data_IF_732626789209
#
_entry.id   IF_732626789209
#
_cell.length_a   1.000
_cell.length_b   1.000
_cell.length_c   1.000
_cell.angle_alpha   90.00
_cell.angle_beta   90.00
_cell.angle_gamma   90.00
#
_symmetry.space_group_name_H-M   'P 1'
#
loop_
_entity.id
_entity.type
_entity.pdbx_description
1 polymer ?
#
# COMPACT_ATOMS: atom_id res chain seq x y z
N UNK A 1 -2.09 -13.10 27.65
CA UNK A 1 -2.55 -11.87 28.21
C UNK A 1 -1.84 -10.55 27.42
N UNK A 2 -0.81 -10.19 26.61
CA UNK A 2 -0.29 -9.26 26.23
C UNK A 2 -1.35 -8.67 25.40
N UNK A 3 -2.29 -9.14 24.43
CA UNK A 3 -2.73 -8.53 23.38
C UNK A 3 -4.20 -7.03 23.58
N UNK A 4 -4.72 -7.43 24.92
CA UNK A 4 -5.67 -6.36 25.05
C UNK A 4 -4.99 -4.95 25.27
N UNK A 5 -4.29 -5.12 25.79
CA UNK A 5 -3.36 -3.67 26.00
C UNK A 5 -3.12 -2.91 24.06
N UNK A 6 -3.10 -3.73 23.15
CA UNK A 6 -2.42 -3.10 21.99
C UNK A 6 -3.80 -2.52 21.35
N UNK A 7 -4.85 -3.64 21.36
CA UNK A 7 -6.01 -3.13 20.50
C UNK A 7 -6.42 -1.81 21.29
N UNK A 8 -6.34 -1.63 22.85
CA UNK A 8 -7.26 -0.52 23.16
C UNK A 8 -6.59 0.62 22.91
N UNK A 9 -5.05 0.78 22.50
CA UNK A 9 -4.04 1.68 22.07
C UNK A 9 -4.32 1.95 20.97
N UNK A 10 -4.42 1.03 19.64
CA UNK A 10 -4.85 1.30 18.63
C UNK A 10 -5.96 1.82 18.40
N UNK A 11 -7.32 1.21 19.35
CA UNK A 11 -8.37 1.86 18.91
C UNK A 11 -8.69 3.40 19.28
N UNK A 12 -8.20 3.98 20.61
CA UNK A 12 -7.64 4.91 20.75
C UNK A 12 -6.77 5.93 19.69
N UNK A 13 -6.20 5.52 19.09
CA UNK A 13 -5.47 6.05 17.86
C UNK A 13 -6.11 6.29 16.82
N UNK A 14 -6.99 6.00 16.62
CA UNK A 14 -8.08 5.61 15.61
C UNK A 14 -9.08 6.67 15.58
N UNK A 15 -9.59 6.88 16.84
CA UNK A 15 -10.30 7.82 17.82
C UNK A 15 -9.69 8.44 17.12
N UNK A 16 -8.46 9.14 17.85
CA UNK A 16 -8.50 10.65 18.37
C UNK A 16 -8.24 10.98 16.58
N UNK A 17 -7.59 10.07 15.75
CA UNK A 17 -7.63 10.25 14.39
C UNK A 17 -8.78 11.01 13.87
N UNK A 18 -9.75 10.35 13.53
CA UNK A 18 -11.31 10.27 12.97
C UNK A 18 -11.67 11.98 13.56
N UNK A 19 -11.35 12.01 14.90
CA UNK A 19 -11.73 13.20 15.70
C UNK A 19 -11.00 14.87 15.04
N UNK A 20 -9.67 14.19 15.01
CA UNK A 20 -9.14 15.41 14.24
C UNK A 20 -9.63 15.61 12.45
N UNK A 21 -10.14 15.35 12.41
CA UNK A 21 -10.37 15.10 10.89
C UNK A 21 -11.83 15.87 10.85
N UNK A 22 -11.85 16.11 11.57
CA UNK A 22 -13.56 17.50 12.33
C UNK A 22 -15.15 16.50 11.74
N UNK A 23 -14.55 15.37 11.47
CA UNK A 23 -16.24 14.77 10.70
C UNK A 23 -16.14 14.59 9.37
N UNK A 24 -14.71 14.86 8.43
CA UNK A 24 -14.87 15.38 7.46
C UNK A 24 -13.77 14.60 6.73
N UNK A 25 -14.26 13.48 5.72
CA UNK A 25 -13.18 13.01 4.92
C UNK A 25 -11.62 13.79 4.70
N UNK A 26 -10.25 12.88 4.27
CA UNK A 26 -9.86 13.83 3.82
C UNK A 26 -9.65 13.74 2.35
N UNK A 27 -9.50 15.06 1.85
CA UNK A 27 -9.85 15.53 0.70
C UNK A 27 -8.78 15.89 -0.49
N UNK A 28 -8.70 14.27 -1.38
CA UNK A 28 -7.22 14.01 -1.74
C UNK A 28 -7.42 15.15 -3.27
N UNK A 29 -6.34 16.04 -3.70
CA UNK A 29 -6.46 16.05 -5.30
C UNK A 29 -5.50 15.29 -5.84
N UNK A 30 -5.96 15.07 -7.27
CA UNK A 30 -5.19 14.33 -8.38
C UNK A 30 -3.24 14.32 -8.00
N UNK A 31 -2.85 15.56 -7.59
CA UNK A 31 -1.34 16.22 -7.17
C UNK A 31 -1.47 15.65 -6.09
N UNK A 32 -2.03 14.85 -5.16
CA UNK A 32 -1.99 13.91 -3.91
C UNK A 32 -1.50 12.65 -4.01
N UNK A 33 -2.67 12.24 -4.89
CA UNK A 33 -2.89 10.42 -5.27
C UNK A 33 -3.65 10.57 -6.58
N UNK A 34 -2.45 10.63 -7.83
CA UNK A 34 -2.70 10.63 -8.98
C UNK A 34 -3.28 8.89 -9.33
N UNK A 35 -2.99 7.84 -8.89
CA UNK A 35 -3.50 6.63 -8.99
C UNK A 35 -5.28 6.75 -9.01
N UNK A 36 -5.66 7.42 -7.93
CA UNK A 36 -6.99 7.69 -7.31
C UNK A 36 -8.08 8.44 -8.52
N UNK A 37 -7.32 9.05 -9.04
CA UNK A 37 -8.13 9.65 -10.47
C UNK A 37 -8.32 9.19 -11.68
N UNK A 38 -7.65 8.13 -11.75
CA UNK A 38 -7.63 7.42 -13.17
C UNK A 38 -9.04 6.66 -13.34
N UNK A 39 -9.65 7.05 -14.67
CA UNK A 39 -10.39 6.74 -14.62
C UNK A 39 -10.83 5.02 -15.01
N UNK A 40 -9.97 4.08 -15.30
CA UNK A 40 -9.86 3.08 -15.67
C UNK A 40 -9.26 2.04 -14.40
N UNK A 41 -9.80 1.54 -13.59
CA UNK A 41 -9.95 0.90 -12.92
C UNK A 41 -9.03 -0.37 -12.63
N UNK A 42 -8.44 -0.72 -13.71
CA UNK A 42 -7.41 -1.59 -13.85
C UNK A 42 -5.91 -0.50 -13.67
N UNK A 43 -6.02 0.45 -14.26
CA UNK A 43 -4.94 1.53 -13.99
C UNK A 43 -4.56 1.35 -12.49
N UNK A 44 -5.86 1.72 -11.92
CA UNK A 44 -5.89 1.89 -10.54
C UNK A 44 -4.75 1.04 -9.98
N UNK A 45 -5.51 -0.26 -9.91
CA UNK A 45 -5.15 -1.67 -9.53
C UNK A 45 -4.37 -1.87 -9.52
N UNK A 46 -3.66 -2.00 -11.26
CA UNK A 46 -2.05 -2.24 -11.07
C UNK A 46 -1.52 -1.18 -10.53
N UNK A 47 -1.44 -0.10 -10.73
CA UNK A 47 -0.45 0.98 -10.26
C UNK A 47 -0.53 1.18 -8.58
N UNK A 48 -1.34 0.47 -8.21
CA UNK A 48 -1.38 0.34 -6.08
C UNK A 48 -0.81 -0.89 -6.01
N UNK A 49 -1.00 -1.73 -7.06
CA UNK A 49 -0.38 -3.71 -6.38
C UNK A 49 1.32 -3.15 -6.94
N UNK A 50 1.66 -2.67 -7.82
CA UNK A 50 3.02 -2.03 -7.99
C UNK A 50 3.62 -1.28 -7.08
N UNK A 51 2.61 -0.38 -6.38
CA UNK A 51 3.50 0.30 -4.81
C UNK A 51 3.30 -0.19 -4.16
N UNK A 52 2.63 -1.12 -4.27
CA UNK A 52 3.22 -2.33 -2.52
C UNK A 52 4.72 -3.14 -3.12
N UNK A 53 4.73 -3.78 -4.13
CA UNK A 53 6.12 -3.75 -4.91
C UNK A 53 7.69 -2.81 -3.95
N UNK A 54 6.69 -1.44 -5.07
CA UNK A 54 8.48 -0.62 -4.31
C UNK A 54 8.29 -0.16 -3.27
N UNK A 55 7.21 -0.27 -2.38
CA UNK A 55 7.63 -0.08 -1.35
C UNK A 55 8.27 -1.26 -0.27
N UNK A 56 7.70 -2.66 -0.19
CA UNK A 56 8.76 -3.24 -0.21
C UNK A 56 10.53 -3.42 -0.43
N UNK A 57 10.17 -3.08 -2.14
CA UNK A 57 11.79 -2.45 -2.53
C UNK A 57 12.36 -1.64 -1.23
N UNK A 58 11.69 -0.60 -1.10
CA UNK A 58 12.26 0.28 -0.35
C UNK A 58 12.41 -0.08 1.22
N UNK A 59 11.89 -1.24 1.56
CA UNK A 59 12.51 -1.85 2.90
C UNK A 59 13.65 -2.39 2.97
N UNK A 60 13.82 -3.10 1.80
CA UNK A 60 14.94 -4.08 1.58
C UNK A 60 16.14 -3.25 1.16
N UNK A 61 16.07 -1.96 0.32
CA UNK A 61 17.06 -1.38 -0.41
C UNK A 61 16.50 0.26 -0.13
N UNK A 62 16.48 1.31 1.00
CA UNK A 62 16.50 2.41 0.95
C UNK A 62 17.19 3.59 -0.55
N UNK A 63 17.06 3.23 -1.54
CA UNK A 63 17.48 3.99 -2.17
C UNK A 63 17.54 5.52 -2.87
N UNK A 64 16.07 5.63 -2.64
CA UNK A 64 15.15 5.95 -3.71
C UNK A 64 14.12 6.81 -2.38
N UNK A 65 14.66 7.50 -0.92
CA UNK A 65 13.19 8.11 -0.48
C UNK A 65 12.58 9.59 -0.99
N UNK A 66 12.66 10.13 -1.35
CA UNK A 66 12.39 11.49 -1.87
C UNK A 66 11.21 11.20 -3.01
N UNK A 67 11.01 10.24 -3.85
CA UNK A 67 9.91 9.90 -4.20
C UNK A 67 8.42 9.63 -3.37
N UNK A 68 7.75 10.02 -3.16
CA UNK A 68 6.37 9.66 -2.98
C UNK A 68 5.50 9.82 -3.89
N UNK A 69 4.90 8.75 -3.97
CA UNK A 69 4.04 8.54 -4.85
C UNK A 69 2.45 9.94 -5.33
N UNK A 70 2.94 10.92 -5.22
CA UNK A 70 2.60 12.34 -5.26
C UNK A 70 2.98 12.61 -6.19
N UNK A 71 2.77 14.16 -7.21
CA UNK A 71 2.84 14.66 -8.43
C UNK A 71 3.13 13.96 -9.27
N UNK A 72 2.58 12.78 -9.40
CA UNK A 72 3.13 11.84 -10.45
C UNK A 72 4.67 11.15 -10.47
N UNK A 73 5.22 11.51 -9.22
CA UNK A 73 6.32 10.80 -9.50
C UNK A 73 6.71 9.48 -9.98
N UNK A 74 5.81 8.66 -9.05
CA UNK A 74 5.70 7.12 -9.87
C UNK A 74 4.77 6.90 -10.79
N UNK A 75 5.09 6.62 -12.09
CA UNK A 75 4.36 6.46 -13.22
C UNK A 75 3.50 6.09 -13.09
N UNK A 76 1.87 5.82 -13.90
CA UNK A 76 0.88 4.63 -14.00
C UNK A 76 1.30 3.85 -14.60
N UNK A 77 0.76 2.52 -13.96
CA UNK A 77 0.58 1.41 -14.10
C UNK A 77 -0.68 1.33 -15.40
N UNK A 78 -0.48 1.29 -16.97
CA UNK A 78 -1.84 1.42 -17.54
C UNK A 78 -1.94 0.42 -18.24
N UNK A 79 -0.81 -0.60 -18.57
CA UNK A 79 -1.07 -2.07 -19.04
C UNK A 79 -1.09 -3.58 -18.38
N UNK A 80 -1.33 -4.65 -18.67
CA UNK A 80 -0.97 -5.47 -17.84
C UNK A 80 0.17 -6.16 -18.43
N UNK A 81 0.78 -5.72 -19.68
CA UNK A 81 2.01 -6.25 -20.25
C UNK A 81 3.16 -4.91 -19.59
N UNK A 82 3.02 -4.49 -18.84
CA UNK A 82 4.14 -3.39 -18.47
C UNK A 82 4.65 -4.34 -17.09
N UNK A 83 6.31 -4.18 -17.80
CA UNK A 83 6.94 -5.05 -17.15
C UNK A 83 7.14 -4.77 -15.55
N UNK A 84 6.60 -3.33 -14.92
CA UNK A 84 6.88 -3.60 -13.29
C UNK A 84 5.54 -4.63 -13.11
N UNK A 85 4.97 -5.04 -13.72
CA UNK A 85 3.84 -5.91 -13.29
C UNK A 85 4.60 -7.20 -12.69
N UNK A 86 6.13 -7.39 -13.18
CA UNK A 86 6.51 -8.72 -12.53
C UNK A 86 7.21 -8.47 -11.57
N UNK A 87 7.43 -7.60 -10.51
CA UNK A 87 7.96 -7.30 -9.34
C UNK A 87 6.51 -7.12 -8.30
N UNK A 88 5.73 -6.83 -9.34
CA UNK A 88 4.08 -7.04 -8.26
C UNK A 88 3.58 -8.92 -8.14
N UNK A 89 3.96 -9.61 -9.01
CA UNK A 89 3.74 -10.67 -9.05
C UNK A 89 4.85 -11.05 -8.16
N UNK A 90 5.89 -11.02 -8.17
CA UNK A 90 7.18 -11.54 -7.27
C UNK A 90 6.65 -11.18 -5.54
N UNK A 91 6.08 -9.91 -5.29
CA UNK A 91 5.89 -9.75 -4.45
C UNK A 91 4.60 -10.70 -3.71
N UNK A 92 3.71 -10.60 -4.53
CA UNK A 92 2.35 -11.56 -4.54
C UNK A 92 2.66 -13.05 -4.25
N UNK A 93 4.03 -13.44 -4.73
CA UNK A 93 4.17 -14.78 -4.56
C UNK A 93 4.58 -15.11 -3.33
N UNK A 94 6.03 -14.28 -2.66
CA UNK A 94 6.51 -13.99 -1.72
C UNK A 94 5.71 -14.16 -0.52
N UNK A 95 4.58 -13.16 -0.71
CA UNK A 95 3.64 -13.25 0.64
C UNK A 95 2.73 -14.65 0.64
N UNK A 96 2.14 -15.13 -0.28
CA UNK A 96 1.30 -16.17 -0.77
C UNK A 96 2.60 -17.45 0.28
N UNK A 97 3.47 -17.63 -0.08
CA UNK A 97 4.73 -18.24 0.33
C UNK A 97 4.86 -18.65 1.59
N UNK A 98 5.00 -17.41 2.45
CA UNK A 98 5.01 -17.06 3.25
C UNK A 98 3.65 -17.16 4.58
N UNK A 99 2.98 -16.82 3.59
CA UNK A 99 1.20 -17.10 4.55
C UNK A 99 1.18 -18.29 4.72
N UNK A 100 1.30 -19.59 3.44
CA UNK A 100 1.34 -20.79 3.87
C UNK A 100 2.13 -21.73 4.60
N UNK A 101 3.81 -21.25 4.92
CA UNK A 101 4.41 -21.35 5.65
C UNK A 101 4.09 -21.07 7.27
N UNK A 102 3.88 -20.35 7.16
CA UNK A 102 3.08 -19.50 8.74
C UNK A 102 1.55 -20.62 9.11
N UNK A 103 1.00 -20.77 7.98
CA UNK A 103 -0.15 -21.60 8.46
C UNK A 103 0.51 -23.40 8.77
N UNK A 104 1.31 -23.60 7.93
CA UNK A 104 1.89 -24.76 7.98
C UNK A 104 2.75 -25.27 9.35
N UNK A 105 3.32 -23.95 10.28
CA UNK A 105 4.43 -24.01 11.69
C UNK A 105 2.69 -24.01 12.51
N UNK A 106 1.86 -23.52 12.38
CA UNK A 106 0.74 -23.58 13.25
C UNK A 106 -0.30 -24.99 13.27
N UNK A 107 -0.17 -26.01 12.67
CA UNK A 107 -0.83 -26.81 12.84
C UNK A 107 0.13 -28.23 13.49
#
# INVERSE_FOLDING_TARGET
MATSGFHRKLSALLAFRLWMLHGTLPQFSEVDNPASFSSRLSTRLLTYSYLGAFNAWLVLCPRTLSYDWQMGSIPLVSSLLDPRNLATVALGTVLVLLFWRACREQT
#
